data_IF_018974986350
#
_entry.id   IF_018974986350
#
_cell.length_a   1.000
_cell.length_b   1.000
_cell.length_c   1.000
_cell.angle_alpha   90.00
_cell.angle_beta   90.00
_cell.angle_gamma   90.00
#
_symmetry.space_group_name_H-M   'P 1'
#
loop_
_entity.id
_entity.type
_entity.pdbx_description
1 polymer ?
#
# COMPACT_ATOMS: atom_id res chain seq x y z
N UNK A 1 -38.50 -20.72 -16.96
CA UNK A 1 -36.85 -20.51 -16.80
C UNK A 1 -36.77 -18.93 -17.08
N UNK A 2 -37.00 -18.57 -16.17
CA UNK A 2 -37.33 -16.81 -16.10
C UNK A 2 -36.78 -15.99 -15.08
N UNK A 3 -35.84 -17.03 -13.90
CA UNK A 3 -35.87 -16.38 -12.45
C UNK A 3 -34.19 -15.53 -12.18
N UNK A 4 -33.49 -16.77 -13.27
CA UNK A 4 -31.97 -16.25 -12.78
C UNK A 4 -31.90 -14.89 -13.30
N UNK A 5 -32.70 -14.01 -14.20
CA UNK A 5 -32.01 -12.65 -14.69
C UNK A 5 -32.30 -11.62 -13.87
N UNK A 6 -33.43 -11.85 -12.83
CA UNK A 6 -33.43 -10.88 -11.94
C UNK A 6 -32.66 -10.82 -10.57
N UNK A 7 -32.02 -11.96 -10.35
CA UNK A 7 -30.83 -11.98 -9.17
C UNK A 7 -29.60 -11.66 -9.56
N UNK A 8 -29.09 -11.79 -10.71
CA UNK A 8 -28.01 -10.78 -10.89
C UNK A 8 -28.13 -9.18 -11.35
N UNK A 9 -29.48 -9.05 -11.70
CA UNK A 9 -29.55 -7.60 -11.75
C UNK A 9 -29.95 -6.74 -10.27
N UNK A 10 -30.26 -7.34 -9.44
CA UNK A 10 -30.19 -7.08 -8.35
C UNK A 10 -29.22 -6.54 -7.57
N UNK A 11 -28.09 -8.22 -7.63
CA UNK A 11 -26.73 -7.69 -7.17
C UNK A 11 -26.13 -6.85 -7.97
N UNK A 12 -26.18 -6.93 -8.93
CA UNK A 12 -25.55 -5.32 -9.61
C UNK A 12 -26.11 -3.95 -9.30
N UNK A 13 -27.46 -4.06 -9.03
CA UNK A 13 -27.83 -2.58 -8.73
C UNK A 13 -26.92 -2.39 -7.14
N UNK A 14 -27.22 -3.39 -6.00
CA UNK A 14 -26.69 -3.11 -4.75
C UNK A 14 -25.50 -3.11 -4.88
N UNK A 15 -24.41 -3.82 -5.79
CA UNK A 15 -22.84 -3.24 -5.97
C UNK A 15 -22.59 -2.20 -6.19
N UNK A 16 -23.39 -2.38 -7.54
CA UNK A 16 -23.59 -0.55 -8.29
C UNK A 16 -23.80 0.64 -6.63
N UNK A 17 -24.34 0.84 -6.22
CA UNK A 17 -24.98 1.73 -5.20
C UNK A 17 -24.50 1.66 -3.80
N UNK A 18 -23.27 0.35 -3.58
CA UNK A 18 -22.14 0.73 -2.38
C UNK A 18 -21.26 0.95 -3.39
N UNK A 19 -20.69 0.94 -4.45
CA UNK A 19 -19.71 1.50 -4.64
C UNK A 19 -20.02 3.16 -4.96
N UNK A 20 -20.65 3.37 -5.45
CA UNK A 20 -21.45 5.00 -5.59
C UNK A 20 -21.27 5.45 -3.77
N UNK A 21 -22.03 4.74 -2.97
CA UNK A 21 -21.46 5.72 -1.52
C UNK A 21 -20.29 5.51 -1.15
N UNK A 22 -19.60 4.86 -1.37
CA UNK A 22 -17.88 4.77 -1.10
C UNK A 22 -17.34 5.19 -1.41
N UNK A 23 -17.33 5.76 -3.14
CA UNK A 23 -16.89 6.65 -4.00
C UNK A 23 -17.78 8.34 -3.57
N UNK A 24 -18.46 8.42 -2.98
CA UNK A 24 -19.13 9.85 -2.53
C UNK A 24 -18.42 10.15 -1.42
N UNK A 25 -18.30 9.02 -0.15
CA UNK A 25 -17.92 9.09 0.74
C UNK A 25 -16.77 9.42 0.48
N UNK A 26 -15.26 8.90 -0.54
CA UNK A 26 -13.97 9.27 -0.67
C UNK A 26 -13.96 10.60 -0.95
N UNK A 27 -15.13 11.23 -2.28
CA UNK A 27 -15.12 12.51 -2.38
C UNK A 27 -15.02 13.41 -1.55
N UNK A 28 -15.99 13.05 -0.10
CA UNK A 28 -16.07 14.44 0.60
C UNK A 28 -14.66 14.13 1.53
N UNK A 29 -14.23 13.31 1.66
CA UNK A 29 -12.96 13.18 2.46
C UNK A 29 -11.74 14.24 2.10
N UNK A 30 -11.73 13.86 0.23
CA UNK A 30 -11.63 14.77 -0.30
C UNK A 30 -11.30 15.93 -0.31
N UNK A 31 -12.41 16.39 -0.34
CA UNK A 31 -12.76 17.70 -0.43
C UNK A 31 -12.63 18.51 1.17
N UNK A 32 -12.45 17.97 2.00
CA UNK A 32 -12.73 18.26 3.50
C UNK A 32 -11.04 17.96 3.84
N UNK A 33 -9.90 17.62 2.83
CA UNK A 33 -8.94 17.64 2.96
C UNK A 33 -8.67 18.88 3.25
N UNK A 34 -7.19 19.20 4.87
CA UNK A 34 -7.28 20.42 4.51
C UNK A 34 -5.77 20.33 3.36
N UNK A 35 -5.36 21.77 3.09
CA UNK A 35 -4.96 22.45 1.97
C UNK A 35 -2.97 22.06 1.95
N UNK A 36 -2.59 21.13 3.18
CA UNK A 36 -1.68 20.78 3.70
C UNK A 36 -1.17 19.11 3.38
N UNK A 37 -2.37 18.47 3.17
CA UNK A 37 -3.06 17.41 2.67
C UNK A 37 -2.36 17.22 1.42
N UNK A 38 -3.49 18.72 0.57
CA UNK A 38 -3.24 18.51 -1.12
C UNK A 38 -2.20 18.90 -1.75
N UNK A 39 -1.28 19.44 -0.64
CA UNK A 39 -0.26 20.20 -1.22
C UNK A 39 0.81 18.87 -1.07
N UNK A 40 0.90 18.12 0.45
CA UNK A 40 1.68 16.85 -0.32
C UNK A 40 1.33 15.78 -0.51
N UNK A 41 -0.07 15.64 -0.99
CA UNK A 41 0.21 14.48 -2.10
C UNK A 41 0.54 14.87 -3.54
N UNK A 42 0.29 15.88 -3.53
CA UNK A 42 0.98 16.92 -5.04
C UNK A 42 2.59 16.30 -4.79
N UNK A 43 3.29 17.40 -3.66
CA UNK A 43 4.79 17.07 -3.97
C UNK A 43 5.06 15.64 -4.06
N UNK A 44 4.44 14.81 -3.03
CA UNK A 44 4.92 13.06 -3.50
C UNK A 44 4.56 12.64 -4.95
N UNK A 45 3.47 12.98 -5.57
CA UNK A 45 3.21 12.67 -6.87
C UNK A 45 4.39 13.53 -7.90
N UNK A 46 4.87 14.53 -7.48
CA UNK A 46 5.95 14.99 -8.18
C UNK A 46 7.34 14.55 -8.51
N UNK A 47 7.55 14.42 -6.82
CA UNK A 47 9.10 14.05 -6.72
C UNK A 47 9.20 12.70 -6.95
N UNK A 48 8.13 11.47 -6.64
CA UNK A 48 7.85 10.21 -7.42
C UNK A 48 7.82 10.06 -9.16
N UNK A 49 7.86 11.07 -9.66
CA UNK A 49 7.73 11.00 -11.25
C UNK A 49 9.11 10.96 -12.05
N UNK A 50 8.65 10.77 -13.22
CA UNK A 50 10.19 10.27 -13.97
C UNK A 50 10.16 11.93 -14.60
N UNK A 51 8.78 12.95 -14.65
CA UNK A 51 8.97 13.82 -15.48
C UNK A 51 9.93 15.19 -14.01
N UNK A 52 10.29 14.50 -13.15
CA UNK A 52 10.49 15.66 -11.98
C UNK A 52 12.63 15.63 -12.21
N UNK A 53 12.90 14.15 -12.82
CA UNK A 53 14.07 13.83 -13.23
C UNK A 53 14.52 14.40 -14.17
N UNK A 54 13.38 13.91 -15.65
CA UNK A 54 13.92 15.07 -16.75
C UNK A 54 13.82 16.32 -16.65
N UNK A 55 13.06 17.39 -15.73
CA UNK A 55 12.95 18.89 -15.12
C UNK A 55 14.87 18.84 -14.58
N UNK A 56 15.50 17.84 -13.85
CA UNK A 56 16.13 18.43 -13.04
C UNK A 56 17.72 18.32 -13.80
N UNK A 57 17.42 17.37 -15.05
CA UNK A 57 18.52 17.16 -16.66
C UNK A 57 18.32 18.48 -17.07
N UNK A 58 17.46 18.69 -17.61
CA UNK A 58 17.26 19.86 -18.41
C UNK A 58 17.77 21.46 -17.42
N UNK A 59 17.54 21.61 -16.31
CA UNK A 59 17.51 22.52 -15.59
C UNK A 59 19.55 22.83 -15.34
N UNK A 60 19.67 21.51 -14.67
CA UNK A 60 21.15 21.55 -14.50
C UNK A 60 22.00 21.73 -15.63
N UNK A 61 21.56 20.81 -16.75
CA UNK A 61 22.23 20.87 -17.88
C UNK A 61 21.79 21.95 -18.47
N UNK A 62 21.21 23.00 -18.86
CA UNK A 62 20.93 24.48 -19.29
C UNK A 62 21.91 25.13 -18.50
N UNK A 63 21.96 25.05 -17.33
CA UNK A 63 22.58 25.63 -16.23
C UNK A 63 24.58 25.52 -16.58
N UNK A 64 24.91 24.20 -17.25
CA UNK A 64 26.45 24.02 -16.96
C UNK A 64 26.71 24.35 -18.84
N UNK A 65 25.47 24.41 -19.61
CA UNK A 65 25.63 24.69 -20.81
C UNK A 65 25.98 26.59 -20.99
N UNK A 66 24.98 27.13 -20.02
CA UNK A 66 25.04 28.56 -20.27
C UNK A 66 26.48 28.73 -19.29
N UNK A 67 27.09 27.69 -18.42
CA UNK A 67 28.63 28.42 -17.84
C UNK A 67 29.50 28.05 -18.76
N UNK A 68 29.47 27.27 -19.88
CA UNK A 68 30.68 26.46 -20.74
C UNK A 68 30.88 27.67 -21.84
N UNK A 69 30.32 28.72 -21.13
CA UNK A 69 30.41 29.80 -22.71
C UNK A 69 29.55 29.58 -24.25
N UNK A 70 28.41 28.34 -24.48
CA UNK A 70 28.80 28.07 -25.59
C UNK A 70 27.34 28.91 -26.10
N UNK A 71 26.76 30.01 -24.77
CA UNK A 71 25.56 30.58 -25.06
C UNK A 71 26.53 32.26 -25.58
N UNK A 72 26.19 32.35 -27.00
CA UNK A 72 26.87 33.99 -26.59
C UNK A 72 25.87 34.93 -25.98
N UNK A 73 26.85 36.02 -25.51
CA UNK A 73 26.32 37.20 -24.75
C UNK A 73 25.82 36.72 -23.29
N UNK A 74 26.33 35.60 -22.99
CA UNK A 74 26.27 35.30 -21.22
C UNK A 74 27.91 34.57 -20.88
N UNK A 75 28.06 35.50 -19.89
CA UNK A 75 29.12 36.03 -19.30
C UNK A 75 29.40 34.70 -18.23
N UNK A 76 30.32 33.72 -18.05
CA UNK A 76 30.41 32.69 -17.24
C UNK A 76 29.65 32.97 -15.99
N UNK A 77 28.95 32.83 -14.86
CA UNK A 77 28.45 33.55 -13.59
C UNK A 77 29.30 32.73 -12.28
N UNK A 78 29.34 31.04 -12.74
CA UNK A 78 29.77 30.12 -11.81
C UNK A 78 30.81 28.99 -12.64
N UNK A 79 32.13 29.55 -12.85
CA UNK A 79 32.60 29.06 -13.47
C UNK A 79 33.18 27.62 -12.81
N UNK A 80 32.96 27.80 -11.22
CA UNK A 80 33.85 26.57 -10.98
C UNK A 80 32.18 25.54 -10.25
N UNK A 81 31.03 25.57 -10.58
CA UNK A 81 29.76 25.02 -10.16
C UNK A 81 29.74 25.47 -8.62
N UNK A 82 30.42 25.51 -8.16
CA UNK A 82 30.02 26.28 -6.58
C UNK A 82 28.95 26.20 -6.42
N UNK A 83 28.12 27.23 -6.83
CA UNK A 83 26.55 27.60 -6.35
C UNK A 83 25.55 26.48 -6.69
N UNK A 84 26.08 25.89 -7.75
CA UNK A 84 24.90 24.74 -8.38
C UNK A 84 25.15 23.60 -7.39
N UNK A 85 26.20 23.48 -7.40
CA UNK A 85 26.68 22.24 -6.16
C UNK A 85 25.56 22.71 -4.73
N UNK A 86 25.82 23.57 -4.32
CA UNK A 86 25.43 24.18 -2.81
C UNK A 86 24.03 24.26 -3.55
N UNK A 87 23.37 24.65 -4.28
CA UNK A 87 21.84 24.72 -3.97
C UNK A 87 21.04 23.44 -4.05
N UNK A 88 22.01 22.51 -5.27
CA UNK A 88 21.86 21.06 -5.59
C UNK A 88 22.02 19.90 -3.95
N UNK A 89 22.98 20.41 -3.68
CA UNK A 89 23.01 19.91 -1.82
C UNK A 89 21.48 20.09 -1.39
N UNK A 90 21.55 21.52 -0.89
CA UNK A 90 20.03 21.94 -0.31
C UNK A 90 19.13 21.46 -0.54
N UNK A 91 18.68 21.29 -2.06
CA UNK A 91 17.71 20.73 -2.52
C UNK A 91 17.21 19.12 -2.62
N UNK A 92 18.39 18.82 -2.72
CA UNK A 92 18.60 17.24 -2.21
C UNK A 92 18.47 16.80 -0.88
N UNK A 93 18.52 17.24 0.76
CA UNK A 93 18.15 17.50 1.66
C UNK A 93 16.57 17.36 1.39
N UNK A 94 15.95 18.59 0.84
CA UNK A 94 14.60 18.98 1.01
C UNK A 94 13.66 17.45 0.49
N UNK A 95 14.02 17.10 -0.63
CA UNK A 95 13.82 15.85 -1.76
C UNK A 95 14.04 14.27 -0.30
N UNK A 96 15.21 14.74 -0.03
CA UNK A 96 15.40 12.54 0.77
C UNK A 96 14.16 12.82 1.94
N UNK A 97 14.13 14.20 2.63
CA UNK A 97 12.81 14.48 3.71
C UNK A 97 11.75 14.04 3.21
N UNK A 98 11.46 14.59 1.99
CA UNK A 98 10.15 14.64 1.40
C UNK A 98 9.65 13.18 0.85
N UNK A 99 10.69 12.33 0.28
CA UNK A 99 10.83 10.23 0.12
C UNK A 99 10.20 9.88 1.41
N UNK A 100 11.35 10.28 2.25
CA UNK A 100 11.38 9.64 3.33
C UNK A 100 9.77 10.43 4.57
N UNK A 101 9.66 10.87 3.72
CA UNK A 101 8.02 10.95 4.55
C UNK A 101 6.84 10.40 4.11
N UNK A 102 6.73 10.66 3.12
CA UNK A 102 6.48 9.75 1.65
C UNK A 102 6.46 8.16 2.05
N UNK A 103 7.74 7.77 2.09
CA UNK A 103 7.47 6.06 2.35
C UNK A 103 7.20 5.64 3.77
N UNK A 104 7.10 6.41 4.75
CA UNK A 104 6.55 6.32 5.99
C UNK A 104 5.42 6.44 6.39
N UNK A 105 4.68 7.50 5.14
CA UNK A 105 3.00 7.27 4.92
C UNK A 105 2.74 6.03 4.28
N UNK A 106 3.99 5.61 3.31
CA UNK A 106 3.17 4.60 2.86
C UNK A 106 3.08 3.59 3.56
N UNK A 107 4.32 3.10 4.16
CA UNK A 107 4.39 2.27 5.19
C UNK A 107 3.28 1.75 5.98
N UNK A 108 2.77 2.83 6.55
CA UNK A 108 1.82 2.98 7.82
C UNK A 108 0.25 2.58 7.18
N UNK A 109 -0.05 2.90 5.42
CA UNK A 109 -0.86 2.49 4.97
C UNK A 109 -0.98 1.24 4.61
N UNK A 110 0.09 0.57 4.07
CA UNK A 110 0.51 -0.64 3.82
C UNK A 110 0.00 -1.72 5.25
N UNK A 111 1.03 -1.64 6.18
CA UNK A 111 0.85 -2.13 7.15
C UNK A 111 -0.87 -2.47 7.80
N UNK A 112 -1.58 -1.08 7.64
CA UNK A 112 -2.88 -1.22 7.88
C UNK A 112 -3.74 -2.15 7.07
N UNK A 113 -3.11 -2.03 5.82
CA UNK A 113 -3.95 -3.10 4.67
C UNK A 113 -3.98 -4.56 5.24
N UNK A 114 -2.44 -4.87 5.52
CA UNK A 114 -1.98 -5.64 6.01
C UNK A 114 -2.71 -6.60 7.15
N UNK A 115 -2.86 -5.56 7.97
CA UNK A 115 -4.12 -5.82 9.34
C UNK A 115 -5.54 -6.20 9.17
N UNK A 116 -5.75 -5.54 7.91
CA UNK A 116 -7.60 -5.44 7.58
C UNK A 116 -7.84 -6.94 6.67
N UNK A 117 -6.31 -7.25 5.80
CA UNK A 117 -6.29 -8.42 5.49
C UNK A 117 -6.20 -9.95 5.73
N UNK A 118 -5.38 -9.48 6.72
CA UNK A 118 -6.00 -10.68 7.68
C UNK A 118 -6.44 -11.08 8.54
N UNK A 119 -7.34 -9.85 9.32
CA UNK A 119 -8.99 -10.35 9.98
C UNK A 119 -9.92 -10.56 9.13
N UNK A 120 -9.65 -10.29 7.84
CA UNK A 120 -10.99 -10.53 7.05
C UNK A 120 -10.65 -12.23 6.64
N UNK A 121 -9.26 -12.28 6.32
CA UNK A 121 -8.88 -13.87 6.06
C UNK A 121 -9.75 -14.87 7.52
N UNK A 122 -8.95 -14.35 8.56
CA UNK A 122 -9.87 -15.01 9.83
C UNK A 122 -11.10 -15.02 9.58
N UNK A 123 -12.07 -14.06 9.30
CA UNK A 123 -13.46 -13.96 9.40
C UNK A 123 -13.98 -14.71 8.42
N UNK A 124 -13.07 -15.07 7.02
CA UNK A 124 -14.05 -15.51 6.23
C UNK A 124 -13.85 -17.22 6.41
N UNK A 125 -12.55 -17.42 7.64
CA UNK A 125 -12.25 -18.94 8.19
C UNK A 125 -13.22 -19.17 8.54
N UNK A 126 -13.65 -18.61 9.78
CA UNK A 126 -14.84 -18.97 10.76
C UNK A 126 -16.12 -19.49 9.81
N UNK A 127 -16.25 -17.95 8.96
CA UNK A 127 -17.74 -18.20 8.11
C UNK A 127 -17.62 -19.61 7.28
N UNK A 128 -16.65 -19.81 6.63
CA UNK A 128 -16.52 -20.69 6.19
C UNK A 128 -16.34 -22.35 6.73
N UNK A 129 -15.90 -22.36 7.85
CA UNK A 129 -16.27 -23.21 9.21
C UNK A 129 -17.74 -23.53 9.53
N UNK A 130 -18.25 -22.86 9.57
CA UNK A 130 -19.60 -22.61 9.86
C UNK A 130 -20.52 -22.95 8.58
N UNK A 131 -20.48 -22.68 7.85
CA UNK A 131 -21.06 -22.67 6.58
C UNK A 131 -20.91 -24.53 6.18
N UNK A 132 -19.74 -24.83 6.21
CA UNK A 132 -19.22 -26.67 6.31
C UNK A 132 -19.93 -27.16 7.64
N UNK A 133 -19.71 -26.94 8.53
CA UNK A 133 -20.89 -27.63 9.73
C UNK A 133 -22.38 -28.04 9.60
N UNK A 134 -23.09 -26.57 8.81
CA UNK A 134 -24.35 -26.81 8.58
C UNK A 134 -24.33 -27.92 6.71
N UNK A 135 -23.64 -27.48 6.37
CA UNK A 135 -23.59 -28.34 4.97
C UNK A 135 -23.23 -29.93 5.29
N UNK A 136 -22.47 -30.17 6.42
CA UNK A 136 -22.22 -31.28 6.94
C UNK A 136 -23.82 -32.16 7.71
N UNK A 137 -24.65 -31.30 8.40
CA UNK A 137 -25.78 -31.53 9.27
C UNK A 137 -27.08 -32.20 8.30
N UNK A 138 -26.71 -31.12 6.73
CA UNK A 138 -27.46 -31.61 5.37
C UNK A 138 -27.19 -32.85 5.14
N UNK A 139 -25.93 -33.37 4.66
CA UNK A 139 -26.01 -34.34 3.94
C UNK A 139 -26.09 -35.54 4.85
N UNK A 140 -25.93 -34.91 6.04
CA UNK A 140 -26.15 -36.44 7.58
C UNK A 140 -27.44 -36.74 7.15
N UNK A 141 -28.50 -35.55 7.25
CA UNK A 141 -30.30 -35.80 6.98
C UNK A 141 -30.39 -36.57 5.71
N UNK A 142 -29.72 -36.20 4.42
CA UNK A 142 -30.20 -36.84 3.63
C UNK A 142 -29.36 -38.05 3.12
N UNK A 143 -28.91 -38.49 4.04
CA UNK A 143 -28.23 -40.31 3.78
C UNK A 143 -27.23 -40.05 3.05
N UNK A 144 -26.23 -38.95 2.50
CA UNK A 144 -25.21 -38.71 1.82
C UNK A 144 -24.19 -39.40 2.76
N UNK A 145 -23.50 -40.52 1.38
CA UNK A 145 -21.97 -40.93 1.99
C UNK A 145 -20.99 -39.66 1.77
N UNK A 146 -20.37 -38.97 2.79
CA UNK A 146 -19.61 -37.85 2.73
C UNK A 146 -18.43 -38.36 3.47
N UNK A 147 -17.12 -38.08 2.83
CA UNK A 147 -15.53 -38.84 3.11
C UNK A 147 -15.20 -37.91 4.63
N UNK A 148 -15.73 -38.70 5.79
CA UNK A 148 -15.46 -37.88 7.06
C UNK A 148 -14.28 -37.57 7.29
N UNK A 149 -12.93 -37.63 6.57
CA UNK A 149 -11.59 -37.04 6.44
C UNK A 149 -11.30 -35.94 6.22
N UNK A 150 -12.15 -36.18 5.09
CA UNK A 150 -12.33 -34.26 4.41
C UNK A 150 -12.97 -33.20 5.39
N UNK A 151 -14.38 -33.37 6.18
CA UNK A 151 -14.88 -32.65 6.73
C UNK A 151 -13.96 -32.36 7.69
N UNK A 152 -13.39 -33.13 8.95
CA UNK A 152 -12.46 -33.67 10.34
C UNK A 152 -11.11 -31.97 9.63
N UNK A 153 -10.49 -32.21 8.54
CA UNK A 153 -9.85 -31.02 7.60
C UNK A 153 -10.22 -29.70 7.50
N UNK A 154 -11.48 -29.27 7.69
CA UNK A 154 -11.94 -27.96 7.26
C UNK A 154 -12.42 -27.90 8.79
N UNK A 155 -13.44 -28.70 9.30
CA UNK A 155 -13.50 -28.51 11.19
C UNK A 155 -12.23 -27.78 11.86
N UNK A 156 -10.97 -28.49 11.72
CA UNK A 156 -9.59 -27.50 11.85
C UNK A 156 -9.75 -26.02 11.74
N UNK A 157 -10.20 -25.55 12.66
CA UNK A 157 -10.16 -23.99 12.75
C UNK A 157 -8.74 -23.53 13.04
N UNK A 158 -8.25 -22.86 12.14
CA UNK A 158 -6.94 -22.16 12.28
C UNK A 158 -7.42 -20.95 13.61
N UNK A 159 -7.13 -21.48 15.12
CA UNK A 159 -7.57 -20.31 15.96
C UNK A 159 -6.33 -18.80 15.46
N UNK A 160 -7.55 -17.88 15.27
CA UNK A 160 -6.85 -16.39 15.35
C UNK A 160 -6.21 -16.09 16.31
N UNK A 161 -6.07 -16.45 17.74
CA UNK A 161 -5.12 -15.89 18.70
C UNK A 161 -3.73 -16.67 18.49
N UNK A 162 -3.80 -18.11 17.77
CA UNK A 162 -2.69 -19.06 17.17
C UNK A 162 -1.95 -18.18 16.27
N UNK A 163 -2.43 -17.63 14.82
CA UNK A 163 -1.96 -16.86 13.80
C UNK A 163 -1.24 -15.94 14.65
N UNK A 164 -1.91 -14.91 15.38
CA UNK A 164 -1.69 -13.44 15.47
C UNK A 164 -0.12 -13.77 16.40
N UNK A 165 -0.59 -14.80 17.43
CA UNK A 165 1.35 -14.97 18.18
C UNK A 165 2.29 -15.40 17.30
N UNK A 166 1.61 -16.92 16.60
CA UNK A 166 2.57 -17.16 15.83
C UNK A 166 3.31 -15.86 14.53
N UNK A 167 3.00 -14.93 14.21
CA UNK A 167 3.03 -13.97 12.98
C UNK A 167 4.14 -12.73 14.34
N UNK A 168 3.47 -12.42 15.67
CA UNK A 168 4.33 -11.90 17.20
C UNK A 168 5.87 -12.68 17.44
N UNK A 169 5.79 -13.98 17.30
CA UNK A 169 6.78 -14.58 17.81
C UNK A 169 8.10 -14.34 16.40
N UNK A 170 7.05 -14.47 15.27
CA UNK A 170 8.13 -14.57 14.03
C UNK A 170 9.06 -12.71 13.79
N UNK A 171 8.17 -11.89 14.37
CA UNK A 171 8.49 -10.78 14.12
C UNK A 171 9.76 -10.36 15.20
N UNK A 172 9.66 -10.48 16.29
CA UNK A 172 10.39 -10.71 17.87
C UNK A 172 11.72 -11.66 17.35
N UNK A 173 11.33 -12.93 16.77
CA UNK A 173 13.11 -13.59 15.96
C UNK A 173 13.90 -12.83 14.87
N UNK A 174 12.64 -12.09 14.47
CA UNK A 174 13.72 -11.10 12.94
C UNK A 174 14.39 -10.27 13.89
N UNK A 175 13.51 -9.61 14.91
CA UNK A 175 14.76 -7.89 15.53
C UNK A 175 15.40 -8.74 16.16
N UNK A 176 15.20 -9.99 16.69
CA UNK A 176 16.11 -10.05 17.95
C UNK A 176 17.85 -11.18 16.78
N UNK A 177 17.46 -11.33 15.40
CA UNK A 177 18.48 -11.51 14.39
C UNK A 177 18.99 -10.67 14.11
N UNK A 178 18.42 -9.62 14.21
CA UNK A 178 18.99 -8.45 13.41
C UNK A 178 19.90 -7.40 14.30
N UNK A 179 20.05 -7.75 15.63
CA UNK A 179 20.83 -6.92 16.76
C UNK A 179 21.98 -7.89 17.04
N UNK A 180 22.10 -9.20 16.89
CA UNK A 180 22.89 -9.51 16.29
C UNK A 180 23.86 -10.03 15.71
N UNK A 181 23.05 -9.26 14.41
CA UNK A 181 24.11 -9.02 13.16
C UNK A 181 25.28 -7.56 13.45
N UNK A 182 24.12 -6.85 14.03
CA UNK A 182 24.68 -5.52 14.52
C UNK A 182 25.62 -5.85 15.20
N UNK A 183 25.08 -6.55 16.27
CA UNK A 183 26.69 -6.75 17.48
C UNK A 183 27.69 -7.38 17.02
N UNK A 184 27.79 -8.53 16.05
CA UNK A 184 28.69 -9.17 15.84
C UNK A 184 29.62 -8.64 14.59
N UNK A 185 28.85 -7.52 14.28
CA UNK A 185 29.83 -6.85 13.12
C UNK A 185 30.75 -5.33 13.52
N UNK A 186 30.31 -4.98 15.05
CA UNK A 186 31.01 -3.75 15.99
C UNK A 186 32.46 -4.14 16.49
#
# INVERSE_FOLDING_TARGET
>A
MQGTNYLGADMSARLAANIEALAERRRREEREAPLSVRIAARITAFTGSMKFVVLHVIVYGFWIVANLGWVPGVEPWDETFVILAMEASVEAIFLSTFVLINQNRQAEAADRRADLDLHVGLLAEDELSKLARVVARIAETLDVPVERKSFDEIEKNVDPEQVLDAIGASDERHEEALEMKASTAS
#
